data_IF_053221676642
#
_entry.id   IF_053221676642
#
_cell.length_a   1.000
_cell.length_b   1.000
_cell.length_c   1.000
_cell.angle_alpha   90.00
_cell.angle_beta   90.00
_cell.angle_gamma   90.00
#
_symmetry.space_group_name_H-M   'P 1'
#
loop_
_entity.id
_entity.type
_entity.pdbx_description
1 polymer ?
#
# COMPACT_ATOMS: atom_id res chain seq x y z
N UNK A 1 -6.50 8.52 14.72
CA UNK A 1 -6.58 7.47 15.16
C UNK A 1 -5.68 6.60 13.93
N UNK A 2 -4.93 5.79 13.86
CA UNK A 2 -4.36 4.91 12.68
C UNK A 2 -5.98 3.73 12.72
N UNK A 3 -6.73 3.81 11.80
CA UNK A 3 -7.89 3.25 11.46
C UNK A 3 -7.20 1.57 11.46
N UNK A 4 -7.00 0.34 11.64
CA UNK A 4 -6.97 -0.72 12.52
C UNK A 4 -7.02 -1.65 10.82
N UNK A 5 -8.31 -1.16 10.18
CA UNK A 5 -8.87 -1.38 9.11
C UNK A 5 -8.19 -0.53 7.64
N UNK A 6 -7.31 0.35 8.07
CA UNK A 6 -6.47 1.20 6.79
C UNK A 6 -5.57 -0.17 6.61
N UNK A 7 -5.40 -1.16 7.12
CA UNK A 7 -3.96 -1.85 6.94
C UNK A 7 -4.62 -3.11 5.91
N UNK A 8 -3.46 -3.70 4.80
CA UNK A 8 -3.98 -4.85 3.91
C UNK A 8 -2.63 -5.44 3.98
N UNK A 9 -2.69 -6.90 4.08
CA UNK A 9 -1.47 -7.53 3.71
C UNK A 9 -0.87 -7.10 2.18
N UNK A 10 0.27 -7.40 2.35
CA UNK A 10 0.77 -7.08 0.85
C UNK A 10 -0.15 -8.12 -0.14
N UNK A 11 0.19 -9.64 0.39
CA UNK A 11 -0.44 -10.58 -0.62
C UNK A 11 -1.98 -10.00 -1.38
N UNK A 12 -2.49 -9.83 -0.21
CA UNK A 12 -4.07 -9.40 -0.84
C UNK A 12 -4.43 -8.14 -1.09
N UNK A 13 -3.01 -6.91 -0.92
CA UNK A 13 -3.24 -5.80 -2.33
C UNK A 13 -2.74 -6.17 -3.59
N UNK A 14 -2.20 -7.26 -3.74
CA UNK A 14 -1.73 -7.56 -5.54
C UNK A 14 -2.91 -8.10 -6.17
N UNK A 15 -4.00 -8.28 -5.68
CA UNK A 15 -5.20 -9.30 -6.02
C UNK A 15 -6.44 -8.15 -5.92
N UNK A 16 -6.52 -7.13 -4.48
CA UNK A 16 -7.30 -5.82 -4.24
C UNK A 16 -7.26 -5.13 -5.73
N UNK A 17 -5.77 -4.43 -5.70
CA UNK A 17 -5.02 -3.47 -5.85
C UNK A 17 -4.61 -3.81 -7.57
N UNK A 18 -4.94 -4.98 -7.84
CA UNK A 18 -4.36 -5.12 -9.09
C UNK A 18 -2.73 -5.09 -9.73
N UNK A 19 -2.18 -4.98 -8.29
CA UNK A 19 -0.58 -4.64 -8.79
C UNK A 19 0.35 -6.29 -8.32
N UNK A 20 1.66 -5.85 -9.17
CA UNK A 20 2.19 -6.70 -8.40
C UNK A 20 3.21 -6.64 -7.02
N UNK A 21 3.51 -7.35 -6.80
CA UNK A 21 4.23 -7.19 -5.31
C UNK A 21 5.88 -6.75 -5.48
N UNK A 22 6.57 -6.57 -6.88
CA UNK A 22 7.30 -5.93 -7.12
C UNK A 22 6.86 -4.46 -7.32
N UNK A 23 5.64 -3.98 -8.12
CA UNK A 23 5.39 -2.48 -8.08
C UNK A 23 5.16 -2.02 -6.51
N UNK A 24 4.66 -2.77 -5.74
CA UNK A 24 4.26 -2.50 -4.39
C UNK A 24 5.64 -1.95 -3.49
N UNK A 25 6.98 -3.01 -3.71
CA UNK A 25 8.07 -2.83 -3.53
C UNK A 25 9.14 -1.48 -3.99
N UNK A 26 8.84 -1.47 -5.20
CA UNK A 26 9.09 -0.59 -5.86
C UNK A 26 8.32 0.77 -5.34
N UNK A 27 7.08 1.07 -4.84
CA UNK A 27 6.74 2.38 -4.19
C UNK A 27 7.40 2.53 -3.03
N UNK A 28 7.58 1.13 -2.39
CA UNK A 28 8.29 1.29 -1.12
C UNK A 28 9.49 1.93 -0.91
N UNK A 29 10.43 1.45 -1.82
CA UNK A 29 11.92 1.99 -2.32
C UNK A 29 11.78 3.02 -2.84
N UNK A 30 10.90 3.62 -3.21
CA UNK A 30 10.64 5.02 -3.71
C UNK A 30 10.54 6.19 -2.44
N UNK A 31 9.66 5.63 -1.10
CA UNK A 31 9.42 6.26 -0.13
C UNK A 31 8.22 6.69 -0.65
N UNK A 32 7.44 6.06 -1.76
CA UNK A 32 5.65 6.57 -1.99
C UNK A 32 4.68 6.08 -1.34
N UNK A 33 5.11 4.73 -0.47
CA UNK A 33 4.01 3.86 0.27
C UNK A 33 4.72 3.39 0.96
N UNK A 34 4.30 3.44 2.61
CA UNK A 34 5.12 2.81 3.76
C UNK A 34 4.50 1.40 4.19
N UNK A 35 5.36 0.66 4.75
CA UNK A 35 4.83 -0.57 5.13
C UNK A 35 5.35 -1.15 6.38
N UNK A 36 4.22 -1.38 6.80
CA UNK A 36 3.98 -1.79 8.89
C UNK A 36 4.48 -3.26 9.13
N UNK A 37 4.41 -3.81 9.91
CA UNK A 37 4.43 -4.76 10.53
C UNK A 37 3.77 -5.02 11.64
N UNK A 38 3.22 -5.89 11.95
CA UNK A 38 2.01 -5.99 13.58
C UNK A 38 2.80 -6.81 14.30
N UNK A 39 3.07 -6.42 15.26
CA UNK A 39 4.11 -7.46 16.35
C UNK A 39 3.14 -8.65 16.78
N UNK A 40 4.44 -9.76 16.62
CA UNK A 40 3.59 -11.34 16.49
C UNK A 40 3.50 -11.68 15.38
N UNK A 41 3.21 -10.66 14.01
CA UNK A 41 3.07 -11.21 12.97
C UNK A 41 4.04 -11.51 12.05
N UNK A 42 4.38 -11.87 11.03
CA UNK A 42 5.55 -12.30 10.04
C UNK A 42 5.32 -11.70 9.04
N UNK A 43 4.00 -11.18 8.46
CA UNK A 43 3.42 -10.06 7.35
C UNK A 43 3.57 -9.15 7.23
N UNK A 44 3.77 -8.58 5.97
CA UNK A 44 4.08 -6.81 5.75
C UNK A 44 2.68 -6.07 5.38
N UNK A 45 2.04 -5.49 6.29
CA UNK A 45 1.05 -4.84 5.54
C UNK A 45 1.50 -3.30 5.13
N UNK A 46 0.53 -2.51 4.59
CA UNK A 46 0.79 -1.62 3.71
C UNK A 46 -0.59 -1.08 4.15
N UNK A 47 -0.40 0.35 3.98
CA UNK A 47 -1.97 1.02 4.19
C UNK A 47 -2.74 1.25 2.61
N UNK A 48 -3.63 1.03 2.77
CA UNK A 48 -4.85 1.59 1.54
C UNK A 48 -4.99 2.73 1.22
N UNK A 49 -4.97 3.52 2.39
CA UNK A 49 -5.03 4.71 1.94
C UNK A 49 -4.22 5.48 0.81
N UNK A 50 -2.73 5.24 1.27
CA UNK A 50 -1.63 5.37 0.23
C UNK A 50 -1.59 4.74 -0.46
N UNK A 51 -2.29 3.27 -1.28
CA UNK A 51 -2.31 2.81 -2.38
C UNK A 51 -3.18 3.53 -3.05
N UNK A 52 -4.37 3.63 -2.63
CA UNK A 52 -5.27 4.32 -3.29
C UNK A 52 -4.97 5.88 -3.64
N UNK A 53 -4.26 6.88 -2.90
CA UNK A 53 -3.71 7.99 -3.43
C UNK A 53 -2.57 8.06 -4.68
N UNK A 54 -1.77 6.79 -4.61
CA UNK A 54 -0.81 6.02 -5.90
C UNK A 54 -2.01 5.58 -6.70
N UNK A 55 -2.89 5.64 -6.75
CA UNK A 55 -3.10 5.02 -8.17
C UNK A 55 -4.26 6.07 -8.24
N UNK A 56 -4.64 6.97 -7.77
CA UNK A 56 -5.56 8.13 -8.32
C UNK A 56 -4.21 9.00 -9.68
N UNK A 57 -5.36 9.20 -10.53
CA UNK A 57 -5.15 9.60 -11.39
C UNK A 57 -4.62 11.31 -10.96
N UNK A 58 -3.60 11.38 -10.90
CA UNK A 58 -3.44 13.31 -10.63
C UNK A 58 -3.61 13.94 -12.23
N UNK A 59 -5.10 14.42 -11.75
CA UNK A 59 -5.22 15.30 -12.59
C UNK A 59 -4.76 16.71 -12.45
N UNK A 60 -3.49 16.69 -13.17
CA UNK A 60 -2.87 18.11 -12.95
C UNK A 60 -4.23 18.25 -13.74
N UNK A 61 -5.03 19.94 -13.60
CA UNK A 61 -5.21 20.73 -13.67
C UNK A 61 -4.63 21.30 -15.49
N UNK A 62 -5.31 21.69 -16.83
CA UNK A 62 -4.81 22.42 -17.54
C UNK A 62 -4.57 23.83 -16.72
#
# INVERSE_FOLDING_TARGET
MLDVNDLIWIVDAESVFNRSREWFLKQIKLGKLHRTKIAGDRKVYLLRSEIVKLLQPHILDS
#
